data_IF_307016864966
#
_entry.id   IF_307016864966
#
_cell.length_a   1.000
_cell.length_b   1.000
_cell.length_c   1.000
_cell.angle_alpha   90.00
_cell.angle_beta   90.00
_cell.angle_gamma   90.00
#
_symmetry.space_group_name_H-M   'P 1'
#
loop_
_entity.id
_entity.type
_entity.pdbx_description
1 polymer ?
#
# COMPACT_ATOMS: atom_id res chain seq x y z
N UNK A 1 -12.67 22.17 19.32
CA UNK A 1 -12.34 23.20 17.68
C UNK A 1 -11.21 22.10 16.99
N UNK A 2 -11.63 21.38 16.18
CA UNK A 2 -10.93 20.77 15.67
C UNK A 2 -9.96 21.23 14.74
N UNK A 3 -8.90 20.91 15.00
CA UNK A 3 -7.45 21.93 14.44
C UNK A 3 -7.69 21.58 12.80
N UNK A 4 -6.53 22.25 12.15
CA UNK A 4 -6.52 22.21 10.74
C UNK A 4 -6.13 20.86 10.25
N UNK A 5 -6.52 20.57 8.65
CA UNK A 5 -6.46 19.10 8.19
C UNK A 5 -4.72 18.86 8.16
N UNK A 6 -4.98 17.57 8.70
CA UNK A 6 -3.47 17.27 8.49
C UNK A 6 -3.24 16.46 7.16
N UNK A 7 -1.71 16.66 6.98
CA UNK A 7 -1.43 16.21 5.64
C UNK A 7 -1.51 14.66 5.96
N UNK A 8 -1.68 14.35 4.06
CA UNK A 8 -1.90 12.71 4.11
C UNK A 8 -0.31 12.34 3.50
N UNK A 9 -0.32 10.92 4.12
CA UNK A 9 0.72 10.19 3.97
C UNK A 9 0.39 8.53 3.29
N UNK A 10 0.39 8.41 2.12
CA UNK A 10 0.12 7.06 1.73
C UNK A 10 0.85 6.28 1.90
N UNK A 11 0.44 5.00 1.94
CA UNK A 11 1.57 4.01 2.30
C UNK A 11 1.29 2.82 0.99
N UNK A 12 1.38 2.66 -0.10
CA UNK A 12 1.17 2.23 -1.57
C UNK A 12 1.95 1.01 -1.58
N UNK A 13 1.48 -0.40 -1.89
CA UNK A 13 2.54 -1.34 -1.93
C UNK A 13 1.71 -2.64 -1.64
N UNK A 14 2.32 -3.62 -1.64
CA UNK A 14 1.95 -4.88 -1.84
C UNK A 14 1.83 -5.84 -0.28
N UNK A 15 1.55 -6.99 -0.03
CA UNK A 15 1.75 -7.79 0.90
C UNK A 15 2.63 -6.93 2.04
N UNK A 16 3.59 -6.28 2.05
CA UNK A 16 4.48 -5.92 3.00
C UNK A 16 3.67 -4.46 3.46
N UNK A 17 3.08 -3.83 2.70
CA UNK A 17 2.15 -2.62 3.34
C UNK A 17 1.00 -3.18 3.81
N UNK A 18 0.68 -4.17 3.57
CA UNK A 18 -0.60 -4.85 4.13
C UNK A 18 -0.55 -4.84 5.53
N UNK A 19 0.46 -5.61 5.65
CA UNK A 19 1.09 -6.26 6.94
C UNK A 19 1.76 -4.84 7.89
N UNK A 20 1.92 -3.64 7.15
CA UNK A 20 2.88 -2.82 8.17
C UNK A 20 1.94 -2.44 9.20
N UNK A 21 0.88 -2.67 9.04
CA UNK A 21 -0.19 -2.20 10.54
C UNK A 21 -0.32 -2.86 11.76
N UNK A 22 0.42 -4.50 11.34
CA UNK A 22 0.34 -5.79 12.65
C UNK A 22 1.47 -5.19 13.32
N UNK A 23 1.34 -5.81 14.90
CA UNK A 23 1.81 -5.42 16.05
C UNK A 23 3.26 -5.13 15.77
N UNK A 24 3.97 -4.54 16.41
CA UNK A 24 5.40 -3.59 16.11
C UNK A 24 5.27 -3.34 14.62
N UNK A 25 4.61 -3.49 13.71
CA UNK A 25 4.62 -3.30 12.16
C UNK A 25 5.12 -1.35 11.81
N UNK A 26 6.06 -1.40 11.08
CA UNK A 26 6.59 -0.53 10.58
C UNK A 26 4.89 0.85 10.43
N UNK A 27 3.96 0.70 9.84
CA UNK A 27 3.13 1.25 9.36
C UNK A 27 2.21 1.86 10.47
N UNK A 28 2.28 1.01 11.68
CA UNK A 28 2.20 0.87 13.08
C UNK A 28 2.96 2.05 13.53
N UNK A 29 4.12 2.11 13.45
CA UNK A 29 5.35 2.91 14.03
C UNK A 29 4.84 4.48 13.54
N UNK A 30 5.25 4.22 12.09
CA UNK A 30 4.82 5.32 11.16
C UNK A 30 3.11 6.44 12.25
N UNK A 31 2.33 5.72 12.22
CA UNK A 31 1.19 5.94 12.31
C UNK A 31 1.19 6.76 14.13
N UNK A 32 1.69 6.19 14.77
CA UNK A 32 2.32 6.27 16.09
C UNK A 32 3.12 7.93 15.97
N UNK A 33 4.12 7.77 15.32
CA UNK A 33 5.06 8.92 15.47
C UNK A 33 4.83 9.63 14.87
N UNK A 34 3.76 10.25 13.83
CA UNK A 34 2.87 11.12 13.38
C UNK A 34 1.12 11.02 13.61
N UNK A 35 1.11 10.89 14.82
CA UNK A 35 -0.54 10.40 15.47
C UNK A 35 -0.89 12.51 15.64
N UNK A 36 -0.16 13.28 15.34
CA UNK A 36 -0.57 14.64 15.92
C UNK A 36 0.15 15.14 14.58
N UNK A 37 0.49 14.96 13.34
CA UNK A 37 1.21 15.90 12.69
C UNK A 37 0.94 14.75 11.01
N UNK A 38 0.36 14.17 10.81
CA UNK A 38 0.09 13.32 9.71
C UNK A 38 -0.66 12.57 9.70
N UNK A 39 -1.67 12.01 8.97
CA UNK A 39 -2.78 10.69 8.57
C UNK A 39 -2.21 9.91 7.69
N UNK A 40 -1.61 9.05 8.28
CA UNK A 40 -1.25 7.38 7.66
C UNK A 40 -2.21 6.47 6.93
N UNK A 41 -2.37 6.63 5.39
CA UNK A 41 -3.37 5.75 5.00
C UNK A 41 -2.58 4.97 4.72
N UNK A 42 -3.56 3.47 4.59
CA UNK A 42 -2.87 2.67 3.92
C UNK A 42 -3.77 1.90 3.10
N UNK A 43 -2.78 1.76 2.10
CA UNK A 43 -2.93 1.04 0.68
C UNK A 43 -2.31 -0.11 0.27
N UNK A 44 -2.35 -1.06 0.82
CA UNK A 44 -1.64 -2.22 1.05
C UNK A 44 -2.35 -3.61 0.21
N UNK A 45 -1.93 -3.90 -0.56
CA UNK A 45 -2.74 -5.30 -1.76
C UNK A 45 -2.02 -6.36 -1.51
N UNK A 46 -2.17 -7.26 -0.86
CA UNK A 46 -1.54 -8.59 -0.91
C UNK A 46 -2.23 -9.57 -2.27
N UNK A 47 -0.75 -9.67 -2.82
CA UNK A 47 -0.66 -10.36 -4.19
C UNK A 47 -0.70 -9.59 -5.21
N UNK A 48 -0.35 -8.85 -5.28
CA UNK A 48 -0.33 -8.12 -6.16
C UNK A 48 1.26 -6.95 -6.52
N UNK A 49 1.35 -6.96 -8.04
CA UNK A 49 2.90 -6.74 -8.55
C UNK A 49 2.79 -4.98 -9.20
N UNK A 50 3.47 -4.78 -9.11
CA UNK A 50 3.16 -3.14 -9.83
C UNK A 50 2.55 -3.06 -10.99
N UNK A 51 2.41 -3.97 -11.92
CA UNK A 51 1.04 -3.95 -13.05
C UNK A 51 0.02 -3.79 -12.38
N UNK A 52 -0.62 -4.48 -11.74
CA UNK A 52 -1.61 -4.52 -10.79
C UNK A 52 -1.62 -3.05 -10.13
N UNK A 53 -0.93 -2.50 -9.68
CA UNK A 53 -1.25 -1.02 -9.11
C UNK A 53 -1.34 -0.17 -10.20
N UNK A 54 -0.31 -0.35 -11.21
CA UNK A 54 -1.19 0.76 -12.39
C UNK A 54 -2.12 0.86 -12.86
N UNK A 55 -3.26 -0.12 -12.70
CA UNK A 55 -4.49 -0.40 -13.65
C UNK A 55 -5.40 0.01 -12.62
N UNK A 56 -5.50 0.52 -11.36
CA UNK A 56 -6.10 1.38 -10.40
C UNK A 56 -5.24 2.71 -10.14
N UNK A 57 -4.43 3.07 -10.23
CA UNK A 57 -3.57 3.92 -9.97
C UNK A 57 -4.34 5.34 -9.58
N UNK A 58 -5.27 5.61 -10.73
CA UNK A 58 -6.14 7.24 -11.10
C UNK A 58 -7.51 6.70 -10.47
N UNK A 59 -7.78 5.41 -9.54
CA UNK A 59 -8.98 5.13 -8.71
C UNK A 59 -8.18 5.06 -7.26
N UNK A 60 -7.12 5.16 -7.21
CA UNK A 60 -6.19 5.29 -5.58
C UNK A 60 -6.11 6.65 -5.49
N UNK A 61 -5.24 7.60 -6.41
CA UNK A 61 -5.14 9.09 -6.55
C UNK A 61 -5.90 9.52 -7.69
N UNK A 62 -7.43 9.85 -7.43
CA UNK A 62 -7.57 10.86 -8.49
C UNK A 62 -7.05 12.16 -8.46
N UNK A 63 -6.86 12.73 -9.92
CA UNK A 63 -6.46 13.83 -9.84
C UNK A 63 -6.88 15.00 -9.85
N UNK A 64 -8.44 14.71 -9.30
CA UNK A 64 -9.20 15.99 -9.20
C UNK A 64 -10.24 15.69 -7.79
N UNK A 65 -9.19 14.81 -6.51
CA UNK A 65 -9.30 14.57 -5.24
C UNK A 65 -9.07 16.42 -4.92
N UNK A 66 -9.75 16.40 -3.92
CA UNK A 66 -10.14 17.91 -3.31
C UNK A 66 -8.85 17.69 -2.25
N UNK A 67 -8.42 16.54 -1.93
CA UNK A 67 -7.02 16.90 -0.97
C UNK A 67 -6.12 15.18 -1.81
N UNK A 68 -4.56 16.19 -2.24
CA UNK A 68 -3.64 15.33 -2.64
C UNK A 68 -2.84 14.60 -1.64
N UNK A 69 -2.35 13.46 -1.56
CA UNK A 69 -1.40 13.17 -0.57
C UNK A 69 -0.03 13.95 -0.29
N UNK A 70 0.24 14.33 0.22
CA UNK A 70 1.22 15.16 0.97
C UNK A 70 2.63 14.53 0.75
N UNK A 71 2.68 12.52 0.96
CA UNK A 71 3.80 12.45 0.58
C UNK A 71 3.18 10.47 0.01
N UNK A 72 3.70 9.75 -0.78
CA UNK A 72 3.70 8.79 -1.30
C UNK A 72 4.43 7.61 -0.83
N UNK A 73 4.74 6.36 -0.26
CA UNK A 73 5.37 5.36 -0.02
C UNK A 73 5.35 4.40 -0.79
N UNK A 74 6.03 4.14 -2.13
CA UNK A 74 5.41 3.59 -2.95
C UNK A 74 6.49 1.93 -2.84
N UNK A 75 6.07 0.85 -2.43
CA UNK A 75 6.86 -0.29 -1.79
C UNK A 75 5.91 -1.60 -2.36
N UNK A 76 6.59 -1.98 -3.68
CA UNK A 76 6.21 -2.69 -4.92
C UNK A 76 7.16 -3.88 -5.25
N UNK A 77 7.45 -4.80 -6.29
CA UNK A 77 8.62 -5.00 -6.76
C UNK A 77 8.82 -6.48 -6.08
N UNK A 78 8.59 -6.97 -5.16
CA UNK A 78 8.60 -8.61 -5.02
C UNK A 78 8.18 -9.46 -5.26
N UNK A 79 6.62 -8.84 -5.83
CA UNK A 79 5.97 -9.85 -6.30
C UNK A 79 6.54 -10.12 -8.15
N UNK A 80 6.74 -8.68 -8.44
CA UNK A 80 7.28 -8.49 -10.39
C UNK A 80 8.61 -9.57 -10.20
N UNK A 81 9.07 -9.51 -9.22
CA UNK A 81 10.75 -10.20 -9.42
C UNK A 81 10.05 -12.03 -9.24
N UNK A 82 8.85 -12.48 -9.12
CA UNK A 82 8.18 -13.77 -9.46
C UNK A 82 8.32 -14.09 -10.14
N UNK A 83 8.69 -15.29 -10.69
CA UNK A 83 8.80 -16.04 -11.81
C UNK A 83 7.24 -16.38 -12.67
N UNK A 84 6.90 -16.33 -13.41
CA UNK A 84 5.32 -17.06 -13.70
C UNK A 84 5.40 -18.29 -13.26
N UNK A 85 4.65 -18.72 -12.58
CA UNK A 85 4.65 -20.30 -12.15
C UNK A 85 3.99 -20.97 -13.14
N UNK A 86 5.02 -21.97 -13.70
CA UNK A 86 4.38 -22.48 -14.96
C UNK A 86 2.49 -23.35 -14.59
N UNK A 87 2.01 -23.30 -15.50
CA UNK A 87 0.84 -23.92 -15.01
C UNK A 87 0.67 -25.61 -14.96
N UNK A 88 1.51 -26.25 -15.19
CA UNK A 88 1.94 -27.27 -14.93
C UNK A 88 2.53 -27.57 -13.87
N UNK A 89 2.53 -26.85 -13.01
CA UNK A 89 3.01 -26.88 -11.57
C UNK A 89 1.78 -26.55 -10.65
N UNK A 90 0.61 -25.72 -11.14
CA UNK A 90 -0.30 -25.25 -10.64
C UNK A 90 -1.70 -26.35 -10.47
N UNK A 91 -1.46 -27.25 -11.29
CA UNK A 91 -2.19 -28.40 -11.74
C UNK A 91 -1.85 -29.72 -10.83
N UNK A 92 -0.65 -29.69 -10.37
CA UNK A 92 0.08 -30.56 -9.72
C UNK A 92 -0.38 -31.16 -7.96
N UNK A 93 -0.76 -29.67 -7.61
CA UNK A 93 -1.24 -29.27 -5.86
C UNK A 93 -2.18 -29.14 -6.02
N UNK A 94 -3.34 -29.91 -6.25
CA UNK A 94 -4.45 -28.87 -5.79
C UNK A 94 -4.87 -28.81 -4.60
N UNK A 95 -5.25 -27.74 -4.17
CA UNK A 95 -5.83 -27.14 -2.47
C UNK A 95 -6.74 -28.16 -2.40
#
# INVERSE_FOLDING_TARGET
MVGPRRPQFVLFGSSIVQKSFGDGGWGAILADTYARKADIVMRGYGGWNSRNALQVLDQIFPKEAAVQPSLVITYFGGNDSLKPIPMSLVLMYPS
#
